data_IF_541000447113
#
_entry.id   IF_541000447113
#
_cell.length_a   1.000
_cell.length_b   1.000
_cell.length_c   1.000
_cell.angle_alpha   90.00
_cell.angle_beta   90.00
_cell.angle_gamma   90.00
#
_symmetry.space_group_name_H-M   'P 1'
#
loop_
_entity.id
_entity.type
_entity.pdbx_description
1 polymer ?
#
# COMPACT_ATOMS: atom_id res chain seq x y z
N UNK A 1 34.69 25.77 18.43
CA UNK A 1 36.35 25.25 18.26
C UNK A 1 35.47 24.32 17.25
N UNK A 2 36.14 23.94 16.09
CA UNK A 2 36.15 23.07 15.45
C UNK A 2 36.99 21.89 15.47
N UNK A 3 36.57 20.94 15.43
CA UNK A 3 37.11 19.08 15.89
C UNK A 3 38.02 19.04 14.63
N UNK A 4 39.31 18.81 14.77
CA UNK A 4 39.98 18.63 13.58
C UNK A 4 40.57 17.22 13.19
N UNK A 5 39.72 16.13 14.04
CA UNK A 5 40.24 14.78 14.32
C UNK A 5 39.20 13.82 12.93
N UNK A 6 38.23 15.11 12.41
CA UNK A 6 37.86 14.35 10.90
C UNK A 6 36.41 12.97 11.39
N UNK A 7 36.49 12.36 12.48
CA UNK A 7 35.30 12.26 13.22
C UNK A 7 33.75 12.65 13.59
N UNK A 8 33.13 12.29 13.49
CA UNK A 8 31.57 13.22 13.48
C UNK A 8 31.16 12.47 14.79
N UNK A 9 31.12 13.63 16.21
CA UNK A 9 30.39 12.88 17.16
C UNK A 9 29.04 13.60 17.13
N UNK A 10 28.11 13.78 16.50
CA UNK A 10 26.92 13.94 16.46
C UNK A 10 26.24 14.44 15.11
N UNK A 11 24.90 14.25 14.95
CA UNK A 11 24.55 14.61 14.12
C UNK A 11 22.88 13.92 13.78
N UNK A 12 22.23 14.71 12.86
CA UNK A 12 20.87 14.32 12.54
C UNK A 12 21.28 12.20 12.50
N UNK A 13 20.33 11.64 13.39
CA UNK A 13 20.18 10.26 12.95
C UNK A 13 19.89 9.74 11.58
N UNK A 14 20.35 9.04 10.86
CA UNK A 14 19.57 8.54 9.54
C UNK A 14 18.44 7.75 9.95
N UNK A 15 17.42 8.42 8.98
CA UNK A 15 15.89 7.80 9.40
C UNK A 15 15.10 8.63 10.77
N UNK A 16 15.58 9.91 11.03
CA UNK A 16 14.58 11.08 11.88
C UNK A 16 14.33 11.76 10.90
N UNK A 17 12.55 11.80 10.95
CA UNK A 17 12.01 12.38 10.27
C UNK A 17 12.36 14.16 10.34
N UNK A 18 11.69 15.09 8.89
CA UNK A 18 11.99 16.29 9.63
C UNK A 18 11.18 16.68 10.28
N UNK A 19 11.64 17.51 10.95
CA UNK A 19 10.58 18.50 12.00
C UNK A 19 9.31 18.88 11.61
N UNK A 20 9.21 19.73 10.20
CA UNK A 20 8.63 20.47 9.48
C UNK A 20 7.55 19.24 9.35
N UNK A 21 7.97 18.17 8.30
CA UNK A 21 7.07 17.23 7.90
C UNK A 21 6.57 15.98 8.87
N UNK A 22 6.90 15.94 10.16
CA UNK A 22 6.52 15.38 11.34
C UNK A 22 5.60 16.29 11.77
N UNK A 23 5.24 17.43 11.92
CA UNK A 23 3.77 18.45 12.39
C UNK A 23 3.30 18.41 11.36
N UNK A 24 3.62 18.62 9.63
CA UNK A 24 2.07 18.34 8.71
C UNK A 24 2.09 17.23 8.81
N UNK A 25 2.24 15.76 9.01
CA UNK A 25 1.56 14.46 9.45
C UNK A 25 0.96 14.36 10.57
N UNK A 26 1.31 14.65 11.53
CA UNK A 26 0.49 15.01 12.93
C UNK A 26 -0.81 16.22 12.40
N UNK A 27 -0.70 17.01 11.98
CA UNK A 27 -1.83 17.96 11.73
C UNK A 27 -2.84 17.52 10.69
N UNK A 28 -2.50 16.67 9.41
CA UNK A 28 -3.11 15.86 9.19
C UNK A 28 -3.91 14.95 9.74
N UNK A 29 -3.13 14.06 10.20
CA UNK A 29 -3.64 13.14 11.57
C UNK A 29 -4.89 13.53 12.01
N UNK A 30 -4.70 14.56 12.80
CA UNK A 30 -5.54 14.97 13.61
C UNK A 30 -6.68 15.69 12.68
N UNK A 31 -6.44 16.36 11.73
CA UNK A 31 -7.86 16.50 10.60
C UNK A 31 -8.92 15.28 10.40
N UNK A 32 -7.87 14.40 9.82
CA UNK A 32 -8.82 13.16 9.17
C UNK A 32 -9.36 12.89 10.71
N UNK A 33 -8.78 12.78 11.81
CA UNK A 33 -9.77 11.85 13.37
C UNK A 33 -10.68 12.61 13.27
N UNK A 34 -10.57 14.08 13.12
CA UNK A 34 -12.19 15.30 13.82
C UNK A 34 -13.16 14.79 12.46
N UNK A 35 -12.60 14.75 11.05
CA UNK A 35 -14.06 14.62 10.46
C UNK A 35 -14.29 13.61 10.47
N UNK A 36 -13.55 12.09 10.68
CA UNK A 36 -13.91 10.80 10.19
C UNK A 36 -15.61 10.63 10.99
N UNK A 37 -16.06 11.63 12.27
CA UNK A 37 -17.37 11.56 12.97
C UNK A 37 -18.16 12.23 11.78
N UNK A 38 -17.87 12.85 11.44
CA UNK A 38 -18.86 14.09 10.86
C UNK A 38 -18.94 13.47 9.01
N UNK A 39 -17.89 12.41 8.57
CA UNK A 39 -18.08 11.97 7.64
C UNK A 39 -19.14 11.34 6.92
N UNK A 40 -19.85 10.18 7.60
CA UNK A 40 -20.93 9.45 7.68
C UNK A 40 -22.24 10.79 7.29
N UNK A 41 -22.25 11.54 8.15
CA UNK A 41 -23.51 12.61 7.65
C UNK A 41 -22.68 13.14 6.76
N UNK A 42 -21.95 13.72 6.11
CA UNK A 42 -21.37 14.49 4.83
C UNK A 42 -21.90 13.55 3.64
N UNK A 43 -21.53 12.35 3.67
CA UNK A 43 -21.64 11.28 2.69
C UNK A 43 -23.45 10.50 2.68
N UNK A 44 -24.24 10.98 3.71
CA UNK A 44 -25.43 10.71 3.54
C UNK A 44 -26.44 12.34 3.20
N UNK A 45 -25.66 13.49 3.15
CA UNK A 45 -26.09 14.42 2.58
C UNK A 45 -25.69 14.72 1.36
N UNK A 46 -24.98 14.06 0.83
CA UNK A 46 -24.90 14.15 -0.63
C UNK A 46 -25.40 13.24 -1.92
N UNK A 47 -25.83 14.00 -3.08
CA UNK A 47 -26.86 13.25 -3.90
C UNK A 47 -26.30 11.78 -3.82
N UNK A 48 -27.35 10.97 -4.78
CA UNK A 48 -26.74 9.26 -4.98
C UNK A 48 -25.79 9.00 -5.61
N UNK A 49 -25.89 9.95 -6.71
CA UNK A 49 -24.72 9.42 -7.40
C UNK A 49 -23.05 9.75 -7.10
N UNK A 50 -22.92 10.64 -6.13
CA UNK A 50 -21.66 10.94 -5.79
C UNK A 50 -21.15 10.10 -4.56
N UNK A 51 -22.07 10.03 -3.52
CA UNK A 51 -22.52 8.94 -2.57
C UNK A 51 -21.78 7.44 -2.94
N UNK A 52 -22.20 7.07 -4.30
CA UNK A 52 -21.46 5.76 -4.84
C UNK A 52 -19.65 5.90 -5.35
N UNK A 53 -19.98 7.00 -5.92
CA UNK A 53 -18.86 7.62 -6.01
C UNK A 53 -17.79 7.72 -5.03
N UNK A 54 -17.80 8.45 -4.11
CA UNK A 54 -17.25 8.43 -2.52
C UNK A 54 -16.73 7.20 -2.21
N UNK A 55 -18.02 6.27 -1.88
CA UNK A 55 -17.90 4.84 -1.67
C UNK A 55 -16.45 4.09 -1.97
N UNK A 56 -17.13 4.25 -3.71
CA UNK A 56 -15.87 3.18 -4.43
C UNK A 56 -14.63 3.74 -4.03
N UNK A 57 -13.96 4.92 -4.16
CA UNK A 57 -13.15 5.69 -3.94
C UNK A 57 -12.42 4.97 -2.97
N UNK A 58 -12.97 5.24 -1.41
CA UNK A 58 -13.10 4.92 -0.84
C UNK A 58 -12.67 3.32 -0.26
N UNK A 59 -13.18 2.29 -0.85
CA UNK A 59 -13.20 1.19 -1.18
C UNK A 59 -11.77 0.62 -1.76
N UNK A 60 -11.27 0.68 -2.60
CA UNK A 60 -10.11 0.95 -3.17
C UNK A 60 -8.97 1.37 -1.83
N UNK A 61 -9.45 1.82 -0.75
CA UNK A 61 -7.69 2.02 0.19
C UNK A 61 -8.39 1.17 1.23
N UNK A 62 -9.81 0.41 1.70
CA UNK A 62 -9.77 -0.55 2.74
C UNK A 62 -9.31 -2.08 2.41
N UNK A 63 -10.15 -2.03 0.90
CA UNK A 63 -9.86 -3.66 -0.04
C UNK A 63 -8.47 -3.53 -0.98
N UNK A 64 -8.01 -4.48 -0.91
CA UNK A 64 -6.92 -4.97 -1.67
C UNK A 64 -7.22 -5.35 -2.67
N UNK A 65 -6.91 -4.18 -3.63
CA UNK A 65 -7.25 -4.44 -4.87
C UNK A 65 -5.61 -4.82 -5.81
N UNK A 66 -6.13 -6.05 -6.37
CA UNK A 66 -5.09 -7.00 -6.87
C UNK A 66 -4.56 -5.91 -8.19
N UNK A 67 -3.64 -5.23 -7.66
CA UNK A 67 -2.61 -4.53 -9.09
C UNK A 67 -2.11 -5.34 -10.22
N UNK A 68 -2.68 -4.65 -11.22
CA UNK A 68 -2.51 -5.45 -12.53
C UNK A 68 -0.81 -5.46 -12.67
N UNK A 69 -0.44 -6.83 -13.00
CA UNK A 69 0.98 -7.07 -12.95
C UNK A 69 1.26 -6.10 -14.58
N UNK A 70 2.24 -4.89 -14.13
CA UNK A 70 2.75 -4.42 -15.34
C UNK A 70 4.09 -4.96 -15.38
N UNK A 71 4.34 -5.72 -16.01
CA UNK A 71 5.54 -6.44 -16.46
C UNK A 71 5.96 -5.55 -17.47
N UNK A 72 7.13 -5.23 -17.36
CA UNK A 72 7.79 -3.98 -17.84
C UNK A 72 8.99 -5.35 -18.19
N UNK A 73 9.17 -5.49 -19.71
CA UNK A 73 9.30 -6.60 -20.47
C UNK A 73 11.32 -5.83 -20.99
N UNK A 74 11.56 -4.99 -19.56
CA UNK A 74 12.70 -4.50 -19.84
C UNK A 74 14.28 -3.96 -19.18
N UNK A 75 14.06 -5.44 -18.64
CA UNK A 75 15.62 -6.18 -17.98
C UNK A 75 15.91 -6.89 -18.89
N UNK A 76 16.85 -7.04 -19.67
CA UNK A 76 17.90 -7.77 -20.53
C UNK A 76 18.53 -8.84 -19.35
N UNK A 77 18.77 -9.94 -18.93
CA UNK A 77 19.21 -10.77 -18.20
C UNK A 77 18.38 -10.83 -16.78
N UNK A 78 17.24 -11.58 -16.85
CA UNK A 78 16.89 -12.40 -16.02
C UNK A 78 16.76 -13.70 -16.13
N UNK A 79 17.13 -14.56 -15.89
CA UNK A 79 17.45 -16.15 -15.76
C UNK A 79 15.61 -16.60 -15.51
N UNK A 80 15.21 -17.21 -17.04
CA UNK A 80 13.92 -17.51 -17.43
C UNK A 80 13.95 -18.64 -16.25
N UNK A 81 13.02 -18.68 -14.94
CA UNK A 81 12.46 -19.60 -13.78
C UNK A 81 11.27 -20.43 -15.00
N UNK A 82 11.46 -22.05 -15.48
CA UNK A 82 10.79 -22.79 -16.01
C UNK A 82 9.71 -22.68 -15.42
N UNK A 83 8.14 -22.68 -16.02
CA UNK A 83 7.22 -23.31 -15.14
C UNK A 83 6.89 -24.78 -15.19
N UNK A 84 6.98 -25.23 -14.00
CA UNK A 84 7.13 -26.47 -13.64
C UNK A 84 5.40 -26.79 -13.42
N UNK A 85 4.98 -27.63 -14.84
CA UNK A 85 3.55 -28.16 -14.80
C UNK A 85 3.55 -29.69 -14.02
N UNK A 86 3.23 -29.76 -12.87
CA UNK A 86 2.67 -31.14 -12.31
C UNK A 86 1.55 -31.32 -13.34
N UNK A 87 1.10 -32.50 -14.07
CA UNK A 87 0.01 -33.36 -14.57
C UNK A 87 -0.16 -34.48 -13.78
N UNK A 88 -1.44 -34.52 -12.86
CA UNK A 88 -1.51 -34.86 -11.62
C UNK A 88 -2.78 -35.89 -12.53
N UNK A 89 -2.58 -37.32 -12.35
CA UNK A 89 -3.16 -38.87 -13.29
C UNK A 89 -4.56 -38.62 -12.75
N UNK A 90 -5.40 -38.90 -13.40
CA UNK A 90 -6.83 -39.00 -12.74
C UNK A 90 -6.93 -39.92 -12.02
N UNK A 91 -7.43 -40.01 -11.00
CA UNK A 91 -7.57 -40.92 -9.70
C UNK A 91 -8.77 -41.55 -10.36
N UNK A 92 -8.52 -42.66 -10.91
CA UNK A 92 -9.65 -43.67 -11.30
C UNK A 92 -10.59 -44.64 -10.19
N UNK A 93 -11.94 -44.40 -9.97
CA UNK A 93 -12.00 -44.94 -8.45
C UNK A 93 -12.92 -46.47 -9.24
N UNK A 94 -12.09 -46.90 -8.99
CA UNK A 94 -12.71 -48.40 -9.39
C UNK A 94 -13.81 -48.91 -8.44
N UNK A 95 -15.14 -48.78 -8.88
CA UNK A 95 -15.79 -49.40 -8.38
C UNK A 95 -16.10 -50.82 -8.62
N UNK A 96 -15.86 -51.01 -7.06
CA UNK A 96 -16.43 -52.45 -6.96
C UNK A 96 -17.57 -52.59 -6.73
N UNK A 97 -18.28 -53.40 -7.51
CA UNK A 97 -19.14 -54.57 -7.19
C UNK A 97 -19.45 -55.53 -8.07
#
# INVERSE_FOLDING_TARGET
MANLTGKKFGGRKKGTPNKVTDKVRSQFEKLLSKNLKTLQDDIEALEPKDRIKVMLELAKFVVPQIKALEVDFNDTTQEVKPIEIKIIEPIYKTETK
#
